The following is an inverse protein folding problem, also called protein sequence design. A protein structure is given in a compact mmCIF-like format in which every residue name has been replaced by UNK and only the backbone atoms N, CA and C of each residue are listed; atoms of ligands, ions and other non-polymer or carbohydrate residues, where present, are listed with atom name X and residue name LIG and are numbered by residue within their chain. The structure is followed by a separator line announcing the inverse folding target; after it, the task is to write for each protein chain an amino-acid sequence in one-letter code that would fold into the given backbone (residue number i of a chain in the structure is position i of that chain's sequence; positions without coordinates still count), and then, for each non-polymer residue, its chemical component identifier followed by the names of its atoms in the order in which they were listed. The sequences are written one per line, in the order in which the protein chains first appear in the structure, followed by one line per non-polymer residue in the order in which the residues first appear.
data_IF_066241094937
#
_entry.id   IF_066241094937
#
_cell.length_a   1.000
_cell.length_b   1.000
_cell.length_c   1.000
_cell.angle_alpha   90.00
_cell.angle_beta   90.00
_cell.angle_gamma   90.00
#
_symmetry.space_group_name_H-M   'P 1'
#
loop_
_entity.id
_entity.type
_entity.pdbx_description
1 polymer ?
#
# COMPACT_ATOMS: atom_id res chain seq x y z
N UNK A 1 9.54 15.17 -19.72
CA UNK A 1 8.67 14.69 -20.63
C UNK A 1 7.23 15.47 -21.34
N UNK A 2 7.70 15.79 -23.08
CA UNK A 2 6.10 16.17 -23.59
C UNK A 2 5.13 15.88 -23.79
N UNK A 3 5.14 14.76 -23.03
CA UNK A 3 3.37 14.09 -23.02
C UNK A 3 3.00 14.78 -21.45
N UNK A 4 3.68 14.62 -20.66
CA UNK A 4 3.54 15.75 -19.24
C UNK A 4 4.49 16.14 -18.73
N UNK A 5 3.54 17.37 -19.50
CA UNK A 5 4.80 18.87 -18.61
C UNK A 5 4.41 19.16 -17.37
N UNK A 6 5.74 19.25 -16.25
CA UNK A 6 5.63 19.43 -15.22
C UNK A 6 4.80 20.77 -15.35
N UNK A 7 3.79 21.03 -14.43
CA UNK A 7 2.84 21.84 -14.04
C UNK A 7 3.24 22.97 -13.44
N UNK A 8 3.43 23.56 -14.26
CA UNK A 8 3.97 25.46 -13.35
C UNK A 8 3.60 25.80 -12.18
N UNK A 9 4.25 25.84 -11.04
CA UNK A 9 3.78 26.40 -10.28
C UNK A 9 3.21 24.84 -9.23
N UNK A 10 2.88 23.87 -9.30
CA UNK A 10 3.30 22.39 -8.42
C UNK A 10 4.45 22.55 -8.17
N UNK A 11 4.16 21.85 -6.83
CA UNK A 11 5.69 21.76 -5.68
C UNK A 11 5.19 20.12 -5.05
N UNK A 12 6.10 19.00 -4.80
CA UNK A 12 6.31 18.33 -4.04
C UNK A 12 7.17 18.94 -2.85
N UNK A 13 6.91 18.36 -1.38
CA UNK A 13 7.55 18.69 -0.55
C UNK A 13 8.17 17.71 0.45
N UNK A 14 9.10 16.40 0.86
CA UNK A 14 9.14 16.25 1.55
C UNK A 14 9.81 16.34 2.85
N UNK A 15 9.28 15.63 3.94
CA UNK A 15 10.02 15.28 4.79
C UNK A 15 9.97 13.79 5.43
N UNK A 16 10.42 13.59 6.53
CA UNK A 16 10.57 12.41 6.50
C UNK A 16 9.18 11.30 6.92
N UNK A 17 8.63 12.25 7.20
CA UNK A 17 7.19 11.26 7.92
C UNK A 17 6.40 12.39 7.32
N UNK A 18 6.14 13.43 7.16
CA UNK A 18 4.80 14.35 6.66
C UNK A 18 5.65 15.03 5.61
N UNK A 19 4.51 15.65 4.12
CA UNK A 19 4.66 15.87 2.94
C UNK A 19 3.33 17.02 2.68
N UNK A 20 4.26 17.64 1.88
CA UNK A 20 2.94 18.54 1.04
C UNK A 20 2.76 18.83 -0.59
N UNK A 21 1.93 18.68 -0.75
CA UNK A 21 2.25 18.59 -2.73
C UNK A 21 1.46 19.78 -2.47
N UNK A 22 1.64 20.50 -3.59
CA UNK A 22 1.33 22.04 -4.05
C UNK A 22 0.77 21.98 -5.09
N UNK A 23 -0.62 22.36 -5.69
CA UNK A 23 -1.10 22.54 -7.17
C UNK A 23 -1.39 21.28 -7.91
N UNK A 24 -2.14 20.18 -6.96
CA UNK A 24 -2.39 18.80 -7.59
C UNK A 24 -3.65 19.26 -7.90
N UNK A 25 -4.83 18.22 -7.65
CA UNK A 25 -6.31 18.56 -7.58
C UNK A 25 -6.77 19.37 -6.95
N UNK A 26 -6.59 19.81 -5.54
CA UNK A 26 -6.50 21.12 -4.41
C UNK A 26 -4.85 21.83 -4.70
N UNK A 27 -5.17 22.73 -3.75
CA UNK A 27 -4.19 23.92 -3.62
C UNK A 27 -3.13 23.05 -3.00
N UNK A 28 -3.45 22.28 -1.67
CA UNK A 28 -3.01 22.01 -0.99
C UNK A 28 -3.44 20.52 -0.22
N UNK A 29 -2.42 19.52 -0.40
CA UNK A 29 -2.56 18.26 -0.23
C UNK A 29 -1.56 17.80 1.11
N UNK A 30 -1.66 17.76 2.08
CA UNK A 30 -0.79 17.42 3.62
C UNK A 30 -1.09 15.74 3.06
N UNK A 31 0.10 15.54 3.88
CA UNK A 31 -0.09 13.71 3.80
C UNK A 31 1.26 13.75 5.02
N UNK A 32 0.93 12.50 5.93
CA UNK A 32 1.56 11.81 7.01
C UNK A 32 1.51 10.44 6.62
N UNK A 33 2.74 9.48 6.50
CA UNK A 33 3.06 8.16 6.42
C UNK A 33 4.09 7.79 7.37
N UNK A 34 3.48 6.51 8.14
CA UNK A 34 3.59 6.01 8.88
C UNK A 34 4.11 4.45 8.91
N UNK A 35 5.31 3.74 9.20
CA UNK A 35 4.93 2.16 9.20
C UNK A 35 4.10 1.66 10.41
N UNK A 36 4.03 0.22 9.86
CA UNK A 36 3.07 -0.01 10.98
C UNK A 36 1.71 0.10 10.77
N UNK A 37 0.84 -0.17 12.10
CA UNK A 37 -0.55 0.24 12.22
C UNK A 37 -0.68 1.34 13.26
N UNK A 38 -0.05 2.60 12.74
CA UNK A 38 0.18 3.86 13.63
C UNK A 38 -0.23 5.10 13.35
N UNK A 39 -1.90 4.87 12.77
CA UNK A 39 -2.89 5.89 12.04
C UNK A 39 -2.86 6.78 13.16
N UNK A 40 -2.70 6.81 14.35
CA UNK A 40 -2.71 8.04 15.00
C UNK A 40 -2.24 9.28 15.12
N UNK A 41 -0.75 8.35 15.03
CA UNK A 41 0.81 9.13 15.20
C UNK A 41 0.85 9.91 13.39
N UNK A 42 0.51 9.55 12.73
CA UNK A 42 0.08 9.39 11.32
C UNK A 42 -0.69 10.85 11.32
N UNK A 43 -1.98 10.82 11.57
CA UNK A 43 -2.88 11.58 12.25
C UNK A 43 -2.05 13.04 12.88
N UNK A 44 -1.54 12.70 13.84
CA UNK A 44 -1.30 13.84 15.00
C UNK A 44 -0.22 14.48 14.30
N UNK A 45 0.51 14.00 13.02
CA UNK A 45 2.20 14.29 12.05
C UNK A 45 1.34 15.52 11.62
N UNK A 46 0.24 15.38 10.91
CA UNK A 46 -0.15 15.58 9.80
C UNK A 46 -1.18 17.13 10.29
N UNK A 47 -2.06 16.91 11.02
CA UNK A 47 -2.82 17.77 11.93
C UNK A 47 -2.05 19.16 12.43
N UNK A 48 -0.37 18.65 12.63
CA UNK A 48 0.66 19.43 13.02
C UNK A 48 0.84 20.49 11.92
N UNK A 49 1.16 19.74 11.23
CA UNK A 49 1.45 20.73 9.70
C UNK A 49 0.46 21.17 9.43
N UNK A 50 -0.89 20.55 9.45
CA UNK A 50 -1.90 21.68 8.84
C UNK A 50 -2.33 22.93 9.84
N UNK A 51 -2.00 22.75 11.38
CA UNK A 51 -2.28 24.19 12.01
C UNK A 51 -1.23 24.96 11.80
N UNK A 52 0.42 24.63 11.63
CA UNK A 52 1.30 25.48 11.21
C UNK A 52 1.35 26.31 10.06
N UNK A 53 0.57 25.36 8.83
CA UNK A 53 0.65 26.21 8.11
C UNK A 53 -1.23 27.54 8.04
N UNK A 54 -2.50 26.73 8.13
CA UNK A 54 -3.38 27.43 8.46
C UNK A 54 -3.03 28.89 9.43
N UNK A 55 -1.82 28.91 10.39
CA UNK A 55 -1.61 30.31 10.93
C UNK A 55 -1.07 31.14 9.56
N UNK A 56 -0.31 30.35 8.71
CA UNK A 56 0.06 31.33 7.48
C UNK A 56 -0.84 31.74 6.52
N UNK A 57 -1.54 30.53 6.20
CA UNK A 57 -2.07 30.65 4.66
C UNK A 57 -3.69 29.80 4.97
N UNK A 58 -4.34 31.03 4.76
CA UNK A 58 -6.52 30.88 4.93
C UNK A 58 -6.86 29.77 4.33
N UNK A 59 -7.10 28.81 4.52
CA UNK A 59 -8.19 28.22 4.00
C UNK A 59 -9.33 28.16 3.58
N UNK A 60 -10.21 27.66 2.40
CA UNK A 60 -11.12 28.41 1.37
C UNK A 60 -12.18 27.17 2.70
N UNK A 61 -13.22 27.78 3.59
CA UNK A 61 -13.72 26.70 4.51
C UNK A 61 -14.76 27.20 4.28
N UNK A 62 -16.62 26.66 4.38
CA UNK A 62 -17.64 26.73 4.39
C UNK A 62 -18.33 26.43 5.65
N UNK A 63 -18.98 27.20 6.45
CA UNK A 63 -19.75 26.56 7.64
C UNK A 63 -20.36 25.30 7.35
N UNK A 64 -21.38 25.23 6.51
CA UNK A 64 -21.76 24.32 6.12
C UNK A 64 -20.84 22.61 5.47
N UNK A 65 -20.47 23.18 4.71
CA UNK A 65 -19.56 22.08 3.62
C UNK A 65 -18.05 21.90 4.39
N UNK A 66 -17.73 22.58 5.10
CA UNK A 66 -16.58 22.71 5.33
C UNK A 66 -15.31 22.97 4.85
N UNK A 67 -14.26 22.47 4.52
CA UNK A 67 -12.76 22.96 3.67
C UNK A 67 -13.78 22.52 2.44
N UNK A 68 -13.22 23.55 1.62
CA UNK A 68 -14.07 23.37 0.07
C UNK A 68 -12.95 22.77 -0.77
N UNK A 69 -13.23 22.40 -1.59
CA UNK A 69 -11.88 21.00 -2.48
C UNK A 69 -12.77 21.15 -4.22
N UNK A 70 -12.20 20.78 -4.88
CA UNK A 70 -12.58 20.71 -6.30
C UNK A 70 -12.92 19.26 -6.47
N UNK A 71 -12.80 18.69 -5.48
CA UNK A 71 -13.02 16.95 -5.37
C UNK A 71 -14.24 16.64 -4.55
N UNK A 72 -15.57 16.29 -4.93
CA UNK A 72 -16.63 16.21 -3.66
C UNK A 72 -16.66 15.12 -3.24
N UNK A 73 -15.77 14.46 -3.01
CA UNK A 73 -15.27 13.29 -1.98
C UNK A 73 -14.45 13.89 -1.07
N UNK A 74 -13.57 14.73 -0.75
CA UNK A 74 -13.01 15.24 0.44
C UNK A 74 -13.96 16.58 1.06
N UNK A 75 -14.93 16.44 0.39
CA UNK A 75 -15.92 17.95 1.20
C UNK A 75 -16.14 17.63 2.39
N UNK A 76 -16.20 18.80 3.32
CA UNK A 76 -15.97 18.53 5.06
C UNK A 76 -14.64 18.46 5.10
N UNK A 77 -14.15 17.38 6.26
CA UNK A 77 -13.00 17.33 6.67
C UNK A 77 -11.56 17.41 5.63
N UNK A 78 -11.62 17.22 4.58
CA UNK A 78 -10.63 17.14 3.89
C UNK A 78 -9.66 15.77 3.79
N UNK A 79 -10.44 15.23 4.99
CA UNK A 79 -9.52 13.96 5.62
C UNK A 79 -9.70 12.91 4.63
N UNK A 80 -8.34 12.48 4.26
CA UNK A 80 -7.83 10.60 3.92
C UNK A 80 -7.89 9.71 4.71
N UNK A 81 -8.38 9.11 5.84
CA UNK A 81 -7.52 8.62 6.85
C UNK A 81 -7.15 7.00 5.99
N UNK A 82 -6.01 6.33 5.91
CA UNK A 82 -5.96 5.12 5.08
C UNK A 82 -5.01 4.29 5.71
N UNK A 83 -5.08 2.71 5.55
CA UNK A 83 -4.54 1.85 6.22
C UNK A 83 -3.62 0.92 4.25
N UNK A 84 -2.56 0.76 4.12
CA UNK A 84 -2.13 -0.15 3.40
C UNK A 84 -1.85 -2.00 4.48
N UNK A 85 -2.85 -2.49 3.80
CA UNK A 85 -2.47 -4.10 4.33
C UNK A 85 -2.52 -5.24 3.56
N UNK A 86 -2.04 -6.43 4.16
CA UNK A 86 -1.40 -7.40 3.45
C UNK A 86 -2.34 -8.28 4.22
N UNK A 87 -3.30 -9.29 2.72
CA UNK A 87 -4.70 -10.05 3.22
C UNK A 87 -4.28 -11.35 2.53
N UNK A 88 -3.31 -12.13 2.59
CA UNK A 88 -3.09 -13.29 1.65
C UNK A 88 -3.60 -14.47 2.33
N UNK A 89 -4.35 -14.49 4.00
CA UNK A 89 -5.11 -15.31 4.88
C UNK A 89 -6.41 -15.44 4.36
N UNK A 90 -6.76 -14.21 4.18
CA UNK A 90 -7.95 -14.49 4.04
C UNK A 90 -8.57 -14.40 2.53
N UNK A 91 -7.59 -13.99 1.27
CA UNK A 91 -7.63 -14.18 0.30
C UNK A 91 -7.47 -15.77 -0.04
N UNK A 92 -6.73 -16.79 0.74
CA UNK A 92 -6.19 -17.74 0.18
C UNK A 92 -7.56 -18.67 0.98
N UNK A 93 -7.82 -18.30 1.85
CA UNK A 93 -9.05 -19.07 2.78
C UNK A 93 -10.44 -18.80 1.62
N UNK A 94 -10.73 -17.39 0.95
CA UNK A 94 -11.76 -17.26 0.06
C UNK A 94 -13.00 -16.95 1.00
N UNK A 95 -12.12 -16.05 2.47
CA UNK A 95 -13.21 -15.50 3.31
C UNK A 95 -13.06 -13.87 3.16
N UNK A 96 -12.29 -13.37 2.03
CA UNK A 96 -12.18 -11.96 1.99
C UNK A 96 -13.12 -11.09 1.30
N UNK A 97 -14.27 -11.55 0.50
CA UNK A 97 -15.26 -11.00 0.34
C UNK A 97 -16.32 -11.02 1.03
N UNK A 98 -16.27 -11.68 2.34
CA UNK A 98 -16.71 -11.29 3.34
C UNK A 98 -16.63 -10.26 4.15
N UNK A 99 -15.23 -9.98 4.49
CA UNK A 99 -14.24 -8.82 5.12
C UNK A 99 -14.96 -7.41 4.35
N UNK A 100 -14.61 -7.77 2.87
CA UNK A 100 -15.06 -6.02 2.52
C UNK A 100 -16.28 -5.91 2.37
N UNK A 101 -16.96 -6.57 2.21
CA UNK A 101 -18.74 -5.88 2.41
C UNK A 101 -19.02 -5.97 3.70
N UNK A 102 -18.58 -6.29 4.97
CA UNK A 102 -18.37 -5.96 6.23
C UNK A 102 -18.01 -4.54 6.37
N UNK A 103 -16.48 -4.09 5.50
CA UNK A 103 -16.06 -2.73 5.60
C UNK A 103 -16.57 -2.02 5.15
N UNK A 104 -17.47 -2.08 3.52
CA UNK A 104 -18.29 -1.20 3.10
C UNK A 104 -19.74 -0.67 3.57
N UNK A 105 -20.33 -1.87 4.59
CA UNK A 105 -21.14 -1.41 5.62
C UNK A 105 -21.32 -0.38 6.53
N UNK A 106 -19.74 -0.50 7.25
CA UNK A 106 -19.25 0.27 8.03
C UNK A 106 -19.08 1.59 7.42
N UNK A 107 -19.36 2.05 6.46
CA UNK A 107 -18.37 3.33 5.76
C UNK A 107 -17.32 3.34 5.12
N UNK A 108 -16.34 2.40 5.41
CA UNK A 108 -15.16 2.24 4.49
C UNK A 108 -14.75 1.71 3.09
N UNK A 109 -14.09 2.28 2.09
CA UNK A 109 -13.69 1.64 1.33
C UNK A 109 -12.78 1.14 1.11
N UNK A 110 -12.16 0.31 0.48
CA UNK A 110 -10.84 -0.52 -0.04
C UNK A 110 -10.82 -0.56 -1.58
N UNK A 111 -9.47 -0.33 -2.32
CA UNK A 111 -8.84 -0.98 -3.52
C UNK A 111 -7.82 -1.75 -3.49
N UNK A 112 -7.22 -2.32 -4.10
CA UNK A 112 -6.07 -2.98 -4.84
C UNK A 112 -4.85 -2.05 -4.75
N UNK A 113 -3.54 -2.39 -3.92
CA UNK A 113 -2.70 -1.55 -3.93
C UNK A 113 -2.23 -1.43 -5.76
N UNK A 114 -2.25 -2.41 -6.69
CA UNK A 114 -1.80 -2.97 -7.94
C UNK A 114 -3.02 -3.79 -8.61
N UNK A 115 -3.31 -3.09 -9.59
CA UNK A 115 -4.19 -3.86 -10.32
C UNK A 115 -5.22 -2.58 -10.96
N UNK A 116 -6.04 -2.88 -11.85
CA UNK A 116 -6.97 -1.83 -12.78
C UNK A 116 -8.56 -2.06 -12.42
N UNK A 117 -9.34 -1.16 -12.07
CA UNK A 117 -10.76 -1.51 -11.12
C UNK A 117 -10.60 -1.98 -9.94
N UNK A 118 -10.95 -3.64 -9.85
CA UNK A 118 -11.50 -4.30 -8.86
C UNK A 118 -10.42 -5.44 -9.15
N UNK A 119 -9.32 -5.59 -9.41
CA UNK A 119 -8.43 -6.60 -9.61
C UNK A 119 -7.20 -6.39 -8.51
N UNK A 120 -7.06 -7.29 -7.75
CA UNK A 120 -6.39 -6.91 -6.69
C UNK A 120 -4.98 -7.64 -6.44
N UNK A 121 -3.93 -7.51 -7.02
CA UNK A 121 -2.62 -8.14 -7.25
C UNK A 121 -1.66 -8.02 -6.44
N UNK A 122 -0.66 -9.40 -5.78
CA UNK A 122 -0.28 -9.75 -4.25
C UNK A 122 -0.89 -9.29 -2.75
N UNK A 123 -2.59 -9.43 -2.89
CA UNK A 123 -2.89 -9.70 -1.69
C UNK A 123 -2.93 -8.45 -0.49
N UNK A 124 -2.37 -7.08 -1.33
CA UNK A 124 -2.63 -5.76 -0.99
C UNK A 124 -3.22 -4.82 -1.16
N UNK A 125 -3.87 -4.69 -0.32
CA UNK A 125 -5.58 -3.89 0.12
C UNK A 125 -5.22 -2.49 0.92
N UNK A 126 -6.10 -0.98 0.03
CA UNK A 126 -6.19 -0.22 0.63
C UNK A 126 -7.49 0.31 1.62
N UNK A 127 -6.98 0.23 2.91
CA UNK A 127 -8.68 0.69 3.29
C UNK A 127 -8.64 1.60 3.89
N UNK A 128 -9.72 2.95 3.43
CA UNK A 128 -9.55 3.94 3.85
C UNK A 128 -11.27 4.40 3.95
N UNK A 129 -11.17 5.43 4.60
CA UNK A 129 -12.66 6.27 4.88
C UNK A 129 -13.31 6.43 3.58
N UNK A 130 -14.43 6.32 3.84
CA UNK A 130 -14.98 6.62 2.49
C UNK A 130 -15.98 8.04 2.24
N UNK A 131 -16.82 8.12 3.48
CA UNK A 131 -17.12 9.55 4.05
C UNK A 131 -15.86 10.45 4.42
N UNK A 132 -16.05 12.34 4.33
CA UNK A 132 -15.49 13.04 4.96
C UNK A 132 -16.59 14.23 5.66
N UNK A 133 -17.77 14.44 5.16
CA UNK A 133 -18.85 15.08 5.58
C UNK A 133 -19.47 15.03 7.13
N UNK A 134 -19.75 15.45 7.59
CA UNK A 134 -20.78 15.36 8.64
C UNK A 134 -20.49 14.32 9.81
N UNK A 135 -18.67 14.29 9.92
CA UNK A 135 -18.06 13.72 11.03
C UNK A 135 -16.83 14.14 11.20
N UNK A 136 -16.45 14.32 12.61
CA UNK A 136 -15.24 15.04 13.00
C UNK A 136 -13.85 13.87 12.32
N UNK A 137 -12.68 14.84 12.20
CA UNK A 137 -11.39 13.88 11.43
C UNK A 137 -11.15 13.03 12.44
N UNK A 138 -11.27 12.96 13.91
CA UNK A 138 -10.76 11.69 15.03
C UNK A 138 -12.46 10.43 15.52
N UNK A 139 -13.55 11.47 14.97
CA UNK A 139 -14.30 10.06 14.60
C UNK A 139 -13.93 8.87 13.63
N UNK A 140 -13.20 9.69 12.34
CA UNK A 140 -13.27 9.19 11.09
C UNK A 140 -11.54 8.31 11.32
N UNK A 141 -10.91 8.71 12.02
CA UNK A 141 -9.61 7.69 12.10
C UNK A 141 -9.87 6.56 13.24
N UNK A 142 -10.90 6.78 14.16
CA UNK A 142 -10.82 6.17 14.71
C UNK A 142 -11.99 4.94 14.92
N UNK A 143 -12.96 5.10 13.98
CA UNK A 143 -13.70 4.32 13.04
C UNK A 143 -12.79 3.24 11.95
N UNK A 144 -12.05 3.75 11.49
CA UNK A 144 -10.68 3.15 10.42
C UNK A 144 -10.21 2.38 11.45
N UNK A 145 -9.07 2.63 12.73
CA UNK A 145 -8.30 1.74 13.71
C UNK A 145 -9.19 0.60 13.79
N UNK A 146 -10.51 1.20 14.63
CA UNK A 146 -11.42 -0.06 15.39
C UNK A 146 -11.59 -1.21 14.01
N UNK A 147 -11.75 -0.98 12.93
CA UNK A 147 -12.13 -2.03 11.70
C UNK A 147 -10.80 -2.50 11.53
N UNK A 148 -10.26 -1.64 10.79
CA UNK A 148 -9.02 -2.14 10.62
C UNK A 148 -8.10 -2.90 11.50
N UNK A 149 -8.46 -3.27 12.96
CA UNK A 149 -7.90 -4.16 14.02
C UNK A 149 -8.77 -4.91 13.95
N UNK A 150 -9.96 -4.99 13.21
CA UNK A 150 -10.62 -6.75 13.19
C UNK A 150 -10.51 -7.28 12.14
N UNK A 151 -9.80 -6.12 11.11
CA UNK A 151 -9.40 -7.16 10.08
C UNK A 151 -8.41 -8.24 9.71
N UNK A 152 -7.23 -7.15 11.27
CA UNK A 152 -5.92 -7.84 11.43
C UNK A 152 -5.98 -9.16 12.19
N UNK A 153 -7.23 -9.10 12.75
CA UNK A 153 -7.41 -10.52 14.01
C UNK A 153 -7.97 -11.54 12.64
N UNK A 154 -9.38 -11.22 11.63
CA UNK A 154 -9.83 -11.90 11.25
C UNK A 154 -8.44 -12.45 10.13
N UNK A 155 -7.46 -12.22 9.38
CA UNK A 155 -6.41 -12.16 8.66
C UNK A 155 -5.38 -13.41 9.50
N UNK A 156 -5.22 -13.40 11.06
CA UNK A 156 -4.10 -13.64 11.84
C UNK A 156 -5.19 -15.51 11.91
N UNK A 157 -6.45 -15.17 12.24
CA UNK A 157 -7.01 -16.90 12.46
C UNK A 157 -7.16 -17.29 11.05
N UNK A 158 -7.26 -16.41 9.97
CA UNK A 158 -7.26 -17.50 8.72
C UNK A 158 -5.96 -17.80 8.46
N UNK A 159 -4.80 -17.22 8.78
CA UNK A 159 -3.54 -17.93 8.84
C UNK A 159 -2.89 -19.00 9.13
N UNK A 160 -4.01 -19.33 10.76
CA UNK A 160 -3.59 -20.27 11.66
C UNK A 160 -4.65 -21.14 10.88
N UNK A 161 -5.63 -20.94 10.26
CA UNK A 161 -6.02 -22.27 9.39
C UNK A 161 -6.20 -22.78 8.53
N UNK A 162 -5.35 -21.75 7.90
CA UNK A 162 -4.29 -22.14 6.53
C UNK A 162 -3.04 -23.30 6.64
N UNK A 163 -2.44 -23.03 8.01
CA UNK A 163 -1.63 -23.99 8.15
C UNK A 163 -1.88 -25.26 8.91
N UNK A 164 -2.95 -25.15 9.74
CA UNK A 164 -4.00 -26.17 10.25
C UNK A 164 -4.14 -27.17 9.38
N UNK A 165 -5.42 -26.87 8.07
CA UNK A 165 -5.57 -27.54 7.54
C UNK A 165 -5.08 -27.92 6.33
N UNK A 166 -4.04 -26.93 5.97
CA UNK A 166 -3.56 -27.14 4.52
C UNK A 166 -1.92 -27.00 4.61
N UNK A 167 -1.25 -27.15 5.64
CA UNK A 167 0.20 -26.93 6.21
C UNK A 167 1.08 -27.21 4.74
N UNK A 168 1.03 -28.45 4.39
CA UNK A 168 1.86 -28.87 3.93
C UNK A 168 2.24 -28.45 2.43
N UNK A 169 0.79 -28.02 1.90
CA UNK A 169 0.54 -27.09 0.74
C UNK A 169 0.58 -25.79 0.81
N UNK A 170 0.49 -25.61 1.25
CA UNK A 170 0.92 -24.07 1.39
C UNK A 170 2.11 -23.76 1.82
N UNK A 171 2.93 -24.39 2.46
CA UNK A 171 4.05 -24.45 2.65
C UNK A 171 4.93 -24.76 1.15
N UNK A 172 4.97 -26.08 0.39
CA UNK A 172 4.99 -26.06 -0.81
C UNK A 172 5.13 -25.32 -1.73
N UNK A 173 4.04 -24.19 -1.80
CA UNK A 173 3.57 -23.51 -2.60
C UNK A 173 4.39 -21.89 -2.15
N UNK A 174 4.61 -21.85 -1.11
CA UNK A 174 5.33 -20.28 -0.90
C UNK A 174 6.72 -20.97 -1.53
N UNK A 175 7.68 -21.68 -0.84
CA UNK A 175 8.74 -22.72 -1.30
C UNK A 175 8.77 -21.99 -2.61
N UNK A 176 7.97 -23.00 -3.62
CA UNK A 176 8.07 -22.89 -5.15
C UNK A 176 8.10 -21.21 -5.42
N UNK A 177 7.34 -20.29 -4.53
CA UNK A 177 6.81 -18.65 -4.89
C UNK A 177 8.63 -17.88 -4.55
N UNK A 178 9.37 -18.55 -3.80
CA UNK A 178 10.63 -17.80 -2.73
C UNK A 178 11.51 -18.67 -4.25
N UNK A 179 11.52 -19.99 -4.67
CA UNK A 179 12.29 -20.48 -5.45
C UNK A 179 12.14 -20.08 -7.25
N UNK A 180 10.97 -19.77 -7.25
CA UNK A 180 10.74 -19.25 -8.78
C UNK A 180 11.63 -17.36 -8.92
N UNK A 181 11.14 -16.69 -7.59
CA UNK A 181 12.01 -15.02 -7.18
C UNK A 181 13.17 -15.50 -7.11
N UNK A 182 14.00 -16.41 -7.06
CA UNK A 182 15.37 -16.35 -6.74
C UNK A 182 16.39 -16.94 -7.76
N UNK A 183 15.11 -17.97 -8.97
CA UNK A 183 16.08 -18.36 -10.15
C UNK A 183 15.44 -18.13 -11.46
N UNK A 184 14.58 -17.28 -11.56
CA UNK A 184 13.86 -16.96 -12.75
C UNK A 184 14.54 -15.76 -13.69
N UNK A 185 14.31 -16.04 -14.92
CA UNK A 185 14.97 -14.84 -15.75
C UNK A 185 14.68 -14.32 -16.34
N UNK A 186 13.02 -14.56 -16.78
CA UNK A 186 12.18 -13.42 -17.13
C UNK A 186 10.78 -13.29 -16.07
N UNK A 187 10.52 -12.25 -15.39
CA UNK A 187 9.39 -12.62 -14.47
C UNK A 187 8.23 -10.83 -14.73
N UNK A 188 7.00 -11.61 -15.17
CA UNK A 188 6.32 -10.25 -15.50
C UNK A 188 6.05 -9.68 -14.12
N UNK A 189 5.45 -8.71 -13.98
CA UNK A 189 4.94 -7.91 -12.91
C UNK A 189 3.90 -8.63 -12.05
N UNK A 190 2.54 -9.24 -12.65
CA UNK A 190 1.69 -10.16 -11.90
C UNK A 190 2.13 -10.96 -11.01
N UNK A 191 3.46 -11.99 -12.04
CA UNK A 191 4.10 -12.96 -11.08
C UNK A 191 4.73 -12.66 -9.96
N UNK A 192 5.61 -11.10 -10.19
CA UNK A 192 6.61 -10.56 -9.20
C UNK A 192 5.42 -10.56 -8.12
N UNK A 193 4.71 -9.72 -8.76
CA UNK A 193 3.69 -9.52 -6.88
C UNK A 193 3.04 -10.39 -6.08
N UNK A 194 2.53 -11.61 -7.50
CA UNK A 194 1.91 -12.79 -6.79
C UNK A 194 2.98 -13.32 -5.76
N UNK A 195 4.29 -13.65 -6.43
CA UNK A 195 5.51 -14.34 -5.40
C UNK A 195 5.42 -13.87 -4.31
N UNK A 196 6.00 -12.27 -4.82
CA UNK A 196 6.26 -11.46 -2.87
C UNK A 196 5.73 -11.20 -2.21
N UNK A 197 4.12 -11.55 -2.51
CA UNK A 197 3.15 -11.62 -1.52
C UNK A 197 3.13 -12.94 -0.81
N UNK A 198 3.38 -14.20 -1.87
CA UNK A 198 3.37 -15.35 -1.17
C UNK A 198 4.66 -15.66 -0.03
N UNK A 199 5.98 -15.63 -0.80
CA UNK A 199 6.97 -15.31 0.37
C UNK A 199 7.14 -14.20 1.38
N UNK A 200 5.88 -13.10 1.22
CA UNK A 200 5.86 -12.23 3.07
C UNK A 200 4.85 -12.96 3.70
N UNK A 201 3.62 -13.87 3.24
CA UNK A 201 3.31 -14.75 3.58
C UNK A 201 4.28 -15.84 4.55
N UNK A 202 5.52 -16.09 4.06
CA UNK A 202 5.79 -17.64 4.70
C UNK A 202 7.26 -16.29 5.09
N UNK A 203 7.58 -15.30 4.76
CA UNK A 203 8.34 -14.89 6.29
C UNK A 203 7.55 -14.41 7.42
N UNK A 204 6.28 -14.54 7.31
CA UNK A 204 5.19 -14.01 8.45
C UNK A 204 4.65 -15.10 9.35
N UNK A 205 4.63 -16.58 8.50
CA UNK A 205 4.61 -17.65 9.16
C UNK A 205 6.07 -18.51 9.32
N UNK A 206 6.99 -17.29 9.55
CA UNK A 206 8.44 -18.04 9.66
C UNK A 206 8.96 -19.25 9.59
N UNK A 207 8.51 -19.50 8.00
CA UNK A 207 8.69 -20.44 6.97
C UNK A 207 10.06 -20.12 6.45
N UNK A 208 10.08 -19.06 5.80
CA UNK A 208 10.98 -18.45 5.45
C UNK A 208 11.73 -17.51 6.85
N UNK A 209 13.07 -17.78 7.03
CA UNK A 209 14.27 -16.85 7.85
C UNK A 209 14.86 -16.49 7.06
N UNK A 210 15.64 -15.22 7.17
CA UNK A 210 16.50 -14.49 6.67
C UNK A 210 16.27 -13.59 6.01
N UNK A 211 14.71 -13.15 5.33
CA UNK A 211 14.63 -12.11 4.50
C UNK A 211 13.50 -11.21 5.80
N UNK A 212 14.18 -9.72 5.41
CA UNK A 212 13.56 -8.78 6.12
C UNK A 212 11.95 -8.48 5.24
N UNK A 213 10.74 -7.91 5.87
CA UNK A 213 9.55 -7.21 5.51
C UNK A 213 10.03 -6.40 4.63
N UNK A 214 11.45 -5.55 5.18
CA UNK A 214 11.67 -4.31 4.47
C UNK A 214 12.21 -4.22 3.22
N UNK A 215 13.18 -5.96 2.72
CA UNK A 215 13.26 -6.20 1.25
C UNK A 215 12.39 -6.03 0.51
N UNK A 216 11.70 -7.38 1.25
CA UNK A 216 10.26 -7.61 0.09
C UNK A 216 9.50 -6.18 -0.41
N UNK A 217 9.13 -5.41 0.72
CA UNK A 217 8.94 -4.00 0.62
C UNK A 217 9.64 -3.14 -0.83
N UNK A 218 10.90 -3.10 -0.75
CA UNK A 218 11.69 -2.93 -1.16
C UNK A 218 11.26 -3.58 -2.88
N UNK A 219 11.48 -4.86 -3.32
CA UNK A 219 11.44 -5.26 -4.16
C UNK A 219 9.71 -4.86 -4.88
N UNK A 220 8.76 -4.57 -3.79
CA UNK A 220 7.14 -4.58 -4.54
C UNK A 220 7.18 -2.95 -5.31
N UNK A 221 8.43 -2.60 -4.65
CA UNK A 221 8.42 -0.73 -5.40
C UNK A 221 9.03 -0.82 -6.65
N UNK A 222 10.71 -1.32 -6.22
CA UNK A 222 11.95 -1.05 -7.79
C UNK A 222 11.49 -1.98 -8.40
N UNK A 223 10.86 -3.53 -8.48
CA UNK A 223 10.58 -4.22 -9.23
C UNK A 223 9.94 -2.97 -10.53
N UNK A 224 8.99 -2.45 -10.36
CA UNK A 224 7.60 -1.87 -11.34
C UNK A 224 9.03 -1.08 -12.75
N UNK A 225 7.83 -1.43 -13.98
CA UNK A 225 8.69 -1.13 -14.84
C UNK A 225 9.47 0.37 -15.14
N UNK A 226 8.73 1.67 -14.77
CA UNK A 226 9.37 2.82 -14.89
C UNK A 226 10.63 2.90 -13.82
N UNK A 227 11.14 2.08 -12.60
CA UNK A 227 12.03 1.92 -11.83
C UNK A 227 13.31 1.33 -12.22
N UNK A 228 12.50 0.31 -12.92
CA UNK A 228 13.67 -0.56 -13.78
C UNK A 228 14.11 -0.31 -15.18
N UNK A 229 13.30 0.63 -15.53
CA UNK A 229 13.49 1.64 -16.47
C UNK A 229 14.43 3.20 -15.80
N UNK A 230 14.37 3.24 -15.20
CA UNK A 230 15.78 4.25 -14.67
C UNK A 230 16.40 3.96 -14.47
N UNK A 231 16.79 2.96 -13.47
CA UNK A 231 17.73 1.94 -13.17
C UNK A 231 18.94 1.32 -14.56
N UNK A 232 17.99 0.80 -15.76
CA UNK A 232 18.60 0.99 -16.58
C UNK A 232 19.37 1.71 -17.81
N UNK A 233 18.31 3.43 -17.50
CA UNK A 233 18.72 4.18 -18.50
C UNK A 233 18.28 4.71 -19.06
N UNK A 234 17.62 3.63 -19.89
CA UNK A 234 16.60 3.62 -20.91
C UNK A 234 15.03 3.15 -20.84
N UNK A 235 14.41 3.42 -21.97
CA UNK A 235 13.31 2.74 -22.02
C UNK A 235 12.96 1.47 -22.12
N UNK A 236 12.45 0.83 -21.79
CA UNK A 236 12.43 -0.84 -21.82
C UNK A 236 10.96 -1.16 -22.54
N UNK A 237 11.29 -2.29 -23.39
CA UNK A 237 10.00 -3.12 -23.56
C UNK A 237 9.28 -3.93 -22.79
N UNK A 238 8.19 -4.55 -22.96
CA UNK A 238 7.68 -5.32 -21.69
C UNK A 238 8.69 -6.23 -21.28
N UNK A 239 8.96 -6.73 -22.62
CA UNK A 239 10.24 -8.13 -22.25
C UNK A 239 10.98 -7.70 -21.58
N UNK A 240 12.00 -6.85 -21.89
CA UNK A 240 13.00 -6.46 -21.61
C UNK A 240 12.46 -5.65 -20.01
N UNK A 241 11.43 -5.61 -19.76
CA UNK A 241 11.17 -5.01 -18.44
C UNK A 241 11.04 -6.61 -17.61
N UNK A 242 10.76 -7.85 -18.33
CA UNK A 242 10.41 -8.46 -17.34
C UNK A 242 11.98 -9.31 -17.16
N UNK A 243 12.61 -9.36 -17.98
CA UNK A 243 14.62 -9.44 -17.80
C UNK A 243 15.33 -8.95 -16.78
N UNK A 244 14.78 -7.65 -16.95
CA UNK A 244 15.22 -6.77 -15.56
C UNK A 244 14.78 -6.93 -14.68
N UNK A 245 13.49 -7.47 -14.47
CA UNK A 245 12.84 -7.13 -13.55
C UNK A 245 13.47 -8.72 -12.73
N UNK A 246 13.53 -9.58 -13.19
CA UNK A 246 13.50 -10.77 -12.55
C UNK A 246 15.62 -10.86 -12.78
N UNK A 247 16.41 -9.95 -12.90
CA UNK A 247 17.53 -9.88 -12.50
C UNK A 247 17.53 -8.78 -11.41
N UNK A 248 16.62 -7.63 -11.08
CA UNK A 248 16.83 -7.43 -9.63
C UNK A 248 16.36 -7.96 -9.08
N UNK A 249 15.30 -8.15 -9.24
CA UNK A 249 14.93 -9.67 -7.69
C UNK A 249 15.52 -10.19 -7.15
N UNK A 250 16.47 -11.35 -8.37
CA UNK A 250 17.36 -12.30 -8.03
C UNK A 250 18.71 -11.38 -7.00
N UNK A 251 19.12 -10.04 -7.79
CA UNK A 251 19.94 -9.54 -7.11
C UNK A 251 19.96 -9.00 -5.70
N UNK A 252 18.59 -8.11 -5.69
CA UNK A 252 18.31 -8.28 -4.40
C UNK A 252 18.31 -9.33 -3.43
N UNK A 253 17.45 -10.20 -3.54
CA UNK A 253 17.58 -11.55 -2.99
C UNK A 253 18.88 -12.22 -2.30
N UNK A 254 20.14 -11.86 -3.32
CA UNK A 254 21.02 -12.33 -2.90
C UNK A 254 21.68 -11.69 -2.24
N UNK A 255 21.78 -10.12 -2.02
CA UNK A 255 22.56 -9.59 -1.39
C UNK A 255 21.69 -8.80 -0.16
N UNK A 256 20.69 -9.16 -0.07
CA UNK A 256 19.61 -9.03 1.57
C UNK A 256 19.14 -9.80 1.81
N UNK A 257 18.75 -11.23 1.19
CA UNK A 257 18.40 -11.83 1.63
C UNK A 257 19.42 -12.84 2.08
N UNK A 258 19.60 -12.81 3.98
CA UNK A 258 20.61 -13.99 4.44
C UNK A 258 20.57 -14.92 3.72
N UNK A 259 22.10 -15.43 3.65
CA UNK A 259 22.20 -17.00 2.85
C UNK A 259 21.26 -17.84 3.83
N UNK A 260 19.66 -18.46 3.22
CA UNK A 260 18.90 -19.55 3.61
C UNK A 260 19.73 -21.23 3.40
N UNK A 261 20.81 -21.27 4.45
CA UNK A 261 20.94 -22.40 5.08
C UNK A 261 20.05 -23.00 6.20
#
# INVERSE_FOLDING_TARGET
DPQHPVRSGAAVFLGESVGLLVNEEDHLRLQALRSGFAVSQAFEGVNRLDRELGVQVPYAFHREFGFLTACPTNAGTGLRASVLIHLPGLVLTKEIGKVLAGLQQMGLTYRGLYGEGSEVVGNFFQLSNQTTLGRSEEELQDLLVRVVRHVIEREEEARRVLVRDAGYIIEDKLWRAYGTLRYARSLSFDEAMNYLSGVRLAVGLKLITGLSVYTLNKLLIFAQSAHLAHLEGRVLTDSEANLARAKYVRQVLVSEGGGVE
#
